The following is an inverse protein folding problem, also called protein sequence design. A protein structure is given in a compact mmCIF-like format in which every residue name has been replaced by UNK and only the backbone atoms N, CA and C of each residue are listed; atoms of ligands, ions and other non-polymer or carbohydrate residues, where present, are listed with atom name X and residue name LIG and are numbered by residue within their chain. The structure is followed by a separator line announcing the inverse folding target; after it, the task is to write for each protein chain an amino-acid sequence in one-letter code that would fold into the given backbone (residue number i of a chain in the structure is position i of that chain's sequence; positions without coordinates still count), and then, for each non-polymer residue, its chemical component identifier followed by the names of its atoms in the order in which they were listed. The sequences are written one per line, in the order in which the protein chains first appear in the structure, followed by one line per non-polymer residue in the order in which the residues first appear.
data_IF_375543402624
#
_entry.id   IF_375543402624
#
_cell.length_a   1.000
_cell.length_b   1.000
_cell.length_c   1.000
_cell.angle_alpha   90.00
_cell.angle_beta   90.00
_cell.angle_gamma   90.00
#
_symmetry.space_group_name_H-M   'P 1'
#
loop_
_entity.id
_entity.type
_entity.pdbx_description
1 polymer ?
#
# COMPACT_ATOMS: atom_id res chain seq x y z
N UNK A 1 5.97 11.14 1.12
CA UNK A 1 7.19 10.27 0.32
C UNK A 1 6.70 8.84 1.07
N UNK A 2 7.29 7.83 -0.60
CA UNK A 2 6.98 6.64 0.00
C UNK A 2 8.24 6.11 1.00
N UNK A 3 8.34 5.49 2.12
CA UNK A 3 9.19 4.90 3.05
C UNK A 3 9.74 3.29 2.78
N UNK A 4 8.59 2.58 1.70
CA UNK A 4 8.48 1.20 1.76
C UNK A 4 7.92 0.68 0.55
N UNK A 5 8.15 0.10 -0.29
CA UNK A 5 7.36 -0.76 -1.29
C UNK A 5 7.65 -2.10 -1.87
N UNK A 6 6.87 -2.80 -1.94
CA UNK A 6 7.30 -3.85 -3.21
C UNK A 6 7.05 -3.65 -4.36
N UNK A 7 7.40 -3.50 -5.87
CA UNK A 7 7.02 -3.41 -6.68
C UNK A 7 7.43 -4.70 -7.65
N UNK A 8 6.31 -4.83 -8.48
CA UNK A 8 6.40 -6.41 -9.27
C UNK A 8 6.79 -5.61 -10.47
N UNK A 9 7.85 -7.26 -10.99
CA UNK A 9 8.56 -6.89 -12.22
C UNK A 9 7.57 -6.50 -13.55
N UNK A 10 7.64 -5.59 -14.36
CA UNK A 10 7.08 -5.72 -15.42
C UNK A 10 7.77 -6.64 -16.51
N UNK A 11 6.98 -7.45 -16.93
CA UNK A 11 7.17 -8.66 -17.82
C UNK A 11 6.48 -8.72 -19.15
N UNK A 12 6.99 -8.41 -20.37
CA UNK A 12 6.08 -8.29 -21.63
C UNK A 12 5.99 -9.72 -21.67
N UNK A 13 6.71 -10.56 -22.04
CA UNK A 13 6.32 -12.06 -22.14
C UNK A 13 4.63 -12.46 -21.32
N UNK A 14 5.05 -12.33 -20.03
CA UNK A 14 3.64 -12.74 -19.46
C UNK A 14 2.47 -11.68 -20.12
N UNK A 15 2.78 -10.26 -20.04
CA UNK A 15 1.63 -9.30 -20.58
C UNK A 15 0.99 -9.88 -22.22
N UNK A 16 2.26 -10.43 -23.13
CA UNK A 16 1.40 -10.98 -24.36
C UNK A 16 0.78 -12.07 -23.58
N UNK A 17 1.34 -13.20 -23.28
CA UNK A 17 0.80 -14.40 -22.74
C UNK A 17 -0.48 -13.95 -22.10
N UNK A 18 -1.13 -12.65 -21.77
CA UNK A 18 -2.27 -12.47 -21.25
C UNK A 18 -2.81 -13.19 -19.87
N UNK A 19 -2.02 -13.35 -18.83
CA UNK A 19 -1.47 -14.21 -17.87
C UNK A 19 -2.34 -13.08 -16.41
N UNK A 20 -2.65 -11.98 -16.68
CA UNK A 20 -2.83 -11.14 -15.67
C UNK A 20 -1.70 -10.48 -14.81
N UNK A 21 -0.44 -10.94 -15.22
CA UNK A 21 0.64 -10.38 -14.76
C UNK A 21 1.56 -9.47 -15.54
N UNK A 22 2.64 -8.66 -14.91
CA UNK A 22 3.82 -8.54 -15.41
C UNK A 22 3.38 -6.67 -16.14
N UNK A 23 2.51 -6.11 -15.16
CA UNK A 23 2.14 -4.84 -15.61
C UNK A 23 2.98 -3.78 -15.51
N UNK A 24 3.95 -4.08 -13.63
CA UNK A 24 4.68 -3.25 -13.11
C UNK A 24 4.13 -2.83 -12.03
N UNK A 25 3.12 -3.01 -11.74
CA UNK A 25 2.47 -2.32 -10.33
C UNK A 25 2.59 -2.45 -9.43
N UNK A 26 2.26 -1.93 -8.07
CA UNK A 26 3.09 -2.33 -6.60
C UNK A 26 1.84 -2.30 -6.20
N UNK A 27 2.15 -3.86 -5.32
CA UNK A 27 1.11 -4.78 -4.46
C UNK A 27 1.12 -4.17 -2.96
N UNK A 28 2.27 -3.34 -2.43
CA UNK A 28 2.34 -2.10 -1.39
C UNK A 28 3.33 -0.77 -1.81
N UNK A 29 2.74 -0.13 -1.52
CA UNK A 29 3.43 1.34 -1.41
C UNK A 29 3.10 2.06 -0.03
N UNK A 30 3.82 2.21 1.28
CA UNK A 30 3.78 2.91 2.70
C UNK A 30 4.20 4.31 2.11
N UNK A 31 3.45 5.03 2.55
CA UNK A 31 3.64 6.43 2.66
C UNK A 31 3.76 7.34 4.37
N UNK A 32 4.41 7.77 4.27
CA UNK A 32 3.90 8.80 5.65
C UNK A 32 3.83 10.45 4.31
N UNK A 33 3.00 11.23 4.94
CA UNK A 33 2.09 12.22 4.41
C UNK A 33 1.64 13.26 5.26
N UNK A 34 2.93 14.53 5.71
CA UNK A 34 2.10 15.50 6.48
C UNK A 34 2.26 17.26 5.52
N UNK A 35 0.92 17.41 5.84
CA UNK A 35 1.10 18.99 5.07
C UNK A 35 1.77 20.13 5.61
N UNK A 36 1.89 20.74 5.22
CA UNK A 36 2.74 22.35 5.33
C UNK A 36 1.52 22.90 6.84
N UNK A 37 2.15 23.41 7.88
CA UNK A 37 1.91 23.71 9.12
C UNK A 37 1.00 23.04 9.60
N UNK A 38 0.70 21.98 9.62
CA UNK A 38 0.16 20.67 10.33
C UNK A 38 1.62 20.18 11.54
N UNK A 39 0.75 20.07 12.48
CA UNK A 39 2.05 19.35 13.48
C UNK A 39 2.40 17.76 12.93
N UNK A 40 1.28 17.03 12.72
CA UNK A 40 0.96 15.41 12.70
C UNK A 40 1.15 15.44 11.41
N UNK A 41 1.61 14.43 11.01
CA UNK A 41 1.52 13.63 9.58
C UNK A 41 1.25 12.38 10.11
N UNK A 42 0.80 11.92 8.67
CA UNK A 42 -0.17 10.42 8.69
C UNK A 42 1.00 9.09 7.61
N UNK A 43 0.20 8.01 8.42
CA UNK A 43 0.83 6.72 7.87
C UNK A 43 -0.02 5.77 7.13
N UNK A 44 -0.29 5.47 5.93
CA UNK A 44 -1.11 4.49 4.97
C UNK A 44 -0.36 3.87 4.45
N UNK A 45 -0.93 3.25 3.49
CA UNK A 45 -0.51 2.17 2.61
C UNK A 45 -1.49 2.30 1.47
N UNK A 46 -0.67 1.92 0.33
CA UNK A 46 -1.87 1.61 -0.88
C UNK A 46 -1.56 0.30 -1.08
N UNK A 47 -2.47 -0.73 -1.86
CA UNK A 47 -2.32 -1.10 -2.81
C UNK A 47 -2.48 -1.27 -4.11
N UNK A 48 -1.71 -1.17 -5.01
CA UNK A 48 -2.10 -0.67 -6.25
C UNK A 48 -3.03 -2.05 -7.05
N UNK A 49 -4.41 -1.90 -7.76
CA UNK A 49 -4.81 -2.66 -8.70
C UNK A 49 -4.21 -3.05 -9.81
N UNK A 50 -3.56 -4.82 -9.92
CA UNK A 50 -2.83 -5.25 -10.85
C UNK A 50 -3.49 -5.04 -12.43
N UNK A 51 -3.56 -4.13 -12.69
CA UNK A 51 -3.76 -3.97 -14.17
C UNK A 51 -3.12 -2.80 -15.28
N UNK A 52 -3.34 -3.06 -16.31
CA UNK A 52 -2.83 -2.78 -17.61
C UNK A 52 -2.77 -0.53 -17.28
N UNK A 53 -1.67 -0.31 -17.26
CA UNK A 53 -1.70 1.25 -17.33
C UNK A 53 -2.71 1.98 -17.68
N UNK A 54 -3.70 1.89 -18.76
CA UNK A 54 -4.59 1.97 -19.24
C UNK A 54 -6.36 1.89 -18.79
N UNK A 55 -6.09 0.73 -18.01
CA UNK A 55 -7.17 0.35 -17.63
C UNK A 55 -7.78 1.19 -16.57
N UNK A 56 -9.22 1.95 -16.76
CA UNK A 56 -10.04 2.97 -15.57
C UNK A 56 -10.09 2.45 -14.23
N UNK A 57 -9.96 1.00 -13.95
CA UNK A 57 -10.26 0.70 -12.63
C UNK A 57 -8.78 0.89 -11.97
N UNK A 58 -7.55 1.09 -13.48
CA UNK A 58 -6.15 0.91 -12.46
C UNK A 58 -6.18 1.79 -11.18
N UNK A 59 -5.89 1.47 -9.99
CA UNK A 59 -5.94 2.64 -8.84
C UNK A 59 -5.45 1.95 -7.35
N UNK A 60 -5.11 3.02 -7.08
CA UNK A 60 -4.37 3.30 -5.71
C UNK A 60 -5.52 2.65 -4.79
N UNK A 61 -5.82 1.50 -4.06
CA UNK A 61 -6.83 1.51 -2.91
C UNK A 61 -5.78 1.98 -1.45
N UNK A 62 -6.20 3.14 -0.62
CA UNK A 62 -5.67 3.44 0.88
C UNK A 62 -5.98 2.98 1.29
N UNK A 63 -4.94 2.30 2.51
CA UNK A 63 -5.43 1.81 3.90
C UNK A 63 -4.38 2.68 4.88
N UNK A 64 -5.62 2.77 6.10
CA UNK A 64 -4.60 3.83 7.16
C UNK A 64 -4.47 3.33 8.40
N UNK A 65 -2.92 3.38 8.35
CA UNK A 65 -2.53 3.42 9.90
C UNK A 65 -2.51 4.28 11.06
N UNK A 66 -1.79 5.35 11.25
CA UNK A 66 -2.65 5.69 11.87
C UNK A 66 -2.68 7.64 11.19
N UNK A 67 -3.74 7.97 11.91
CA UNK A 67 -4.29 9.53 10.93
C UNK A 67 -4.90 9.18 10.04
N UNK A 68 -4.72 10.25 8.59
CA UNK A 68 -5.26 10.20 7.35
C UNK A 68 -4.88 9.45 6.29
N UNK A 69 -5.74 9.43 5.07
CA UNK A 69 -4.99 8.94 3.86
C UNK A 69 -5.08 9.97 2.71
N UNK A 70 -4.99 10.42 2.02
CA UNK A 70 -4.72 11.35 0.92
C UNK A 70 -6.22 12.29 0.55
N UNK A 71 -7.39 11.61 1.03
CA UNK A 71 -8.18 12.13 0.29
C UNK A 71 -8.58 12.45 1.45
N UNK A 72 -8.54 12.73 2.96
CA UNK A 72 -8.23 13.62 3.91
C UNK A 72 -7.29 14.33 4.22
N UNK A 73 -7.77 15.93 4.20
CA UNK A 73 -6.70 16.86 4.64
C UNK A 73 -6.40 17.46 5.42
N UNK A 74 -7.54 16.94 6.73
CA UNK A 74 -7.41 17.23 7.48
C UNK A 74 -5.92 17.05 8.66
N UNK A 75 -5.95 18.11 9.92
CA UNK A 75 -4.88 17.49 10.44
C UNK A 75 -4.93 16.75 11.47
N UNK A 76 -4.15 15.31 11.29
CA UNK A 76 -4.44 13.83 12.09
C UNK A 76 -4.46 14.09 13.84
N UNK A 77 -3.73 15.49 14.15
CA UNK A 77 -3.54 15.45 15.64
C UNK A 77 -3.28 14.28 16.13
N UNK A 78 -3.37 14.22 17.30
CA UNK A 78 -2.68 12.70 17.88
C UNK A 78 -3.03 11.21 17.86
N UNK A 79 -3.38 11.13 16.57
CA UNK A 79 -3.68 10.05 15.81
C UNK A 79 -2.24 9.97 14.57
N UNK A 80 -1.86 10.86 14.60
CA UNK A 80 -0.72 10.91 13.57
C UNK A 80 0.26 10.74 14.10
N UNK A 81 1.90 10.84 13.41
CA UNK A 81 3.18 10.92 13.66
C UNK A 81 4.21 12.39 13.55
N UNK A 82 4.81 12.94 14.09
CA UNK A 82 5.33 13.84 14.05
C UNK A 82 6.98 14.01 13.37
N UNK A 83 7.17 14.78 13.04
CA UNK A 83 8.86 14.60 12.17
C UNK A 83 9.14 14.35 13.55
N UNK A 84 10.16 13.68 13.05
CA UNK A 84 11.15 12.75 14.05
C UNK A 84 10.66 11.99 14.95
N UNK A 85 9.53 11.55 14.97
CA UNK A 85 8.93 10.46 15.82
C UNK A 85 9.13 9.50 15.06
N UNK A 86 10.07 8.29 15.88
CA UNK A 86 9.98 7.22 15.38
C UNK A 86 8.87 5.99 15.06
N UNK A 87 8.64 5.29 14.48
CA UNK A 87 7.73 4.14 13.62
C UNK A 87 8.49 2.86 12.91
N UNK A 88 8.20 2.06 13.14
CA UNK A 88 9.08 0.86 12.32
C UNK A 88 7.56 0.08 11.78
N UNK A 89 7.88 -0.26 10.53
CA UNK A 89 7.02 -1.17 9.94
C UNK A 89 7.86 -2.66 8.96
N UNK A 90 7.16 -3.20 9.24
CA UNK A 90 7.61 -4.92 8.46
C UNK A 90 6.52 -5.14 7.11
N UNK A 91 7.05 -5.71 6.37
CA UNK A 91 6.64 -6.43 4.78
C UNK A 91 6.79 -7.71 5.06
N UNK A 92 5.76 -8.67 5.36
CA UNK A 92 6.35 -10.23 5.52
C UNK A 92 6.02 -11.00 4.23
N UNK A 93 6.31 -11.58 3.48
CA UNK A 93 5.60 -11.87 1.80
C UNK A 93 5.70 -14.02 2.15
N UNK A 94 5.05 -14.85 2.64
CA UNK A 94 5.23 -16.37 2.83
C UNK A 94 3.86 -16.55 1.55
N UNK A 95 4.45 -16.98 0.82
CA UNK A 95 3.82 -17.92 -0.02
C UNK A 95 2.76 -16.83 -1.22
N UNK A 96 1.84 -16.82 -0.99
CA UNK A 96 1.26 -15.71 -1.82
C UNK A 96 0.38 -15.07 -0.40
N UNK A 97 0.74 -15.33 0.75
CA UNK A 97 0.21 -13.70 2.14
C UNK A 97 1.16 -12.73 2.46
N UNK A 98 0.44 -11.87 2.09
CA UNK A 98 1.88 -10.24 2.54
C UNK A 98 0.99 -10.33 4.28
N UNK A 99 2.04 -10.20 4.85
CA UNK A 99 1.76 -9.84 6.70
C UNK A 99 2.37 -8.43 6.40
N UNK A 100 1.43 -7.18 6.91
CA UNK A 100 1.86 -5.81 7.50
C UNK A 100 2.21 -5.94 8.94
N UNK A 101 2.71 -5.04 9.47
CA UNK A 101 2.79 -5.06 11.05
C UNK A 101 3.86 -3.41 11.03
N UNK A 102 2.87 -2.56 11.69
CA UNK A 102 3.40 -1.21 12.07
C UNK A 102 3.41 -0.95 13.92
N UNK A 103 4.52 -0.35 14.27
CA UNK A 103 4.63 -0.41 15.57
C UNK A 103 5.41 1.22 15.52
N UNK A 104 4.45 1.68 17.41
CA UNK A 104 5.47 3.20 17.55
C UNK A 104 5.22 2.68 19.06
N UNK A 105 6.38 3.88 19.40
CA UNK A 105 6.15 3.75 21.19
C UNK A 105 4.51 4.28 21.77
N UNK A 106 4.28 5.17 20.77
CA UNK A 106 2.97 5.84 21.10
C UNK A 106 1.87 5.03 20.86
N UNK A 107 1.63 4.24 19.83
CA UNK A 107 0.72 3.97 18.83
C UNK A 107 -0.18 2.61 19.37
N UNK A 108 -1.23 1.74 19.11
CA UNK A 108 -1.04 0.56 19.13
C UNK A 108 -0.24 -0.21 17.92
N UNK A 109 -0.34 -1.31 17.75
CA UNK A 109 0.17 -1.97 17.24
C UNK A 109 -0.72 -2.22 16.03
N UNK A 110 -0.38 -1.81 14.42
CA UNK A 110 -1.49 -2.03 13.37
C UNK A 110 -1.04 -3.06 12.48
N UNK A 111 -1.79 -4.23 12.07
CA UNK A 111 -1.49 -5.12 11.03
C UNK A 111 -2.46 -5.21 10.36
N UNK A 112 -1.75 -5.61 8.94
CA UNK A 112 -2.85 -6.46 7.88
C UNK A 112 -2.36 -7.47 7.39
N UNK A 113 -3.13 -8.00 6.36
CA UNK A 113 -3.10 -9.74 5.84
C UNK A 113 -3.43 -9.78 4.79
N UNK A 114 -3.11 -9.22 3.55
CA UNK A 114 -3.59 -9.60 1.99
C UNK A 114 -3.33 -10.67 1.77
N UNK A 115 -4.18 -11.49 0.84
CA UNK A 115 -3.91 -12.95 -0.09
C UNK A 115 -4.03 -12.14 -1.25
N UNK A 116 -2.46 -11.93 -1.68
CA UNK A 116 -2.11 -11.48 -2.41
C UNK A 116 -2.08 -12.79 -4.11
N UNK A 117 -2.94 -13.50 -3.71
CA UNK A 117 -3.47 -14.94 -5.17
C UNK A 117 -4.83 -14.01 -5.89
N UNK A 118 -5.41 -12.88 -5.17
CA UNK A 118 -6.65 -12.45 -5.70
C UNK A 118 -6.43 -10.95 -5.52
N UNK A 119 -7.34 -10.17 -6.61
CA UNK A 119 -7.81 -8.94 -6.45
C UNK A 119 -8.28 -8.73 -5.03
N UNK A 120 -8.31 -7.26 -4.37
CA UNK A 120 -8.91 -7.27 -3.37
C UNK A 120 -10.49 -6.96 -3.84
N UNK A 121 -10.83 -6.51 -4.87
CA UNK A 121 -11.90 -6.65 -5.25
C UNK A 121 -12.31 -7.31 -6.53
N UNK A 122 -13.70 -7.13 -7.26
CA UNK A 122 -13.82 -7.77 -8.73
C UNK A 122 -13.70 -6.69 -9.85
N UNK A 123 -12.92 -5.63 -9.34
CA UNK A 123 -12.48 -4.66 -10.61
C UNK A 123 -11.02 -5.28 -10.83
N UNK A 124 -10.41 -5.56 -9.91
CA UNK A 124 -9.22 -6.16 -10.25
C UNK A 124 -8.62 -7.66 -10.66
N UNK A 125 -7.20 -7.61 -11.12
CA UNK A 125 -6.66 -9.57 -11.85
C UNK A 125 -7.30 -10.32 -10.73
N UNK A 126 -8.57 -11.68 -11.25
CA UNK A 126 -8.64 -12.39 -10.14
C UNK A 126 -7.43 -12.75 -9.61
N UNK A 127 -6.36 -12.88 -10.28
CA UNK A 127 -5.10 -13.68 -9.86
C UNK A 127 -4.06 -12.50 -8.80
N UNK A 128 -4.99 -11.50 -8.63
CA UNK A 128 -4.15 -9.80 -7.78
C UNK A 128 -2.63 -10.34 -7.92
N UNK A 129 -1.56 -10.46 -7.28
CA UNK A 129 -0.23 -10.47 -8.04
C UNK A 129 0.21 -11.97 -8.02
N UNK A 130 -0.21 -12.97 -7.25
CA UNK A 130 0.50 -14.40 -7.27
C UNK A 130 0.91 -14.73 -8.42
N UNK A 131 2.08 -15.34 -9.12
CA UNK A 131 2.53 -16.19 -10.35
C UNK A 131 3.17 -17.30 -9.59
#
# INVERSE_FOLDING_TARGET
IVVGQIHADKNNAQIKAKTGFGYGNEPIKIFYKKFPGHKMGSVFWNYERNLSKNDPNREDLAHPVWGNTWENQKDPGDAGIALGEKFSYRIDVKGTMMNLTFTTARHKTVKYTVDLSKGPDAKDSPTGYAQ
#
